data_IF_386124730107
#
_entry.id   IF_386124730107
#
_cell.length_a   1.000
_cell.length_b   1.000
_cell.length_c   1.000
_cell.angle_alpha   90.00
_cell.angle_beta   90.00
_cell.angle_gamma   90.00
#
_symmetry.space_group_name_H-M   'P 1'
#
loop_
_entity.id
_entity.type
_entity.pdbx_description
1 polymer ?
#
# COMPACT_ATOMS: atom_id res chain seq x y z
N UNK A 1 10.55 -6.61 11.01
CA UNK A 1 9.04 -6.41 11.64
C UNK A 1 8.50 -5.06 11.89
N UNK A 2 8.68 -4.72 13.24
CA UNK A 2 7.83 -3.05 13.72
C UNK A 2 8.06 -1.85 12.85
N UNK A 3 9.08 -1.97 11.90
CA UNK A 3 9.70 -0.86 10.94
C UNK A 3 8.08 -1.09 10.04
N UNK A 4 7.75 -1.93 9.29
CA UNK A 4 6.78 -2.60 8.78
C UNK A 4 5.21 -2.11 8.97
N UNK A 5 4.86 -2.65 10.20
CA UNK A 5 3.76 -2.08 10.43
C UNK A 5 3.17 -0.33 11.13
N UNK A 6 4.77 0.01 11.40
CA UNK A 6 5.02 1.68 11.61
C UNK A 6 4.73 2.13 10.17
N UNK A 7 5.12 1.61 8.94
CA UNK A 7 5.06 2.19 8.01
C UNK A 7 3.32 2.51 7.37
N UNK A 8 2.84 1.32 7.50
CA UNK A 8 1.27 1.36 7.37
C UNK A 8 0.81 2.50 8.07
N UNK A 9 0.41 2.27 9.44
CA UNK A 9 0.19 3.23 10.21
C UNK A 9 0.36 5.02 9.82
N UNK A 10 1.76 5.35 9.53
CA UNK A 10 1.94 6.30 9.39
C UNK A 10 1.63 6.45 7.74
N UNK A 11 1.30 6.11 6.90
CA UNK A 11 0.50 6.17 5.43
C UNK A 11 -0.70 6.38 5.64
N UNK A 12 -0.66 5.29 6.66
CA UNK A 12 -2.83 6.33 7.19
C UNK A 12 -2.96 6.79 7.50
N UNK A 13 -2.47 7.74 8.75
CA UNK A 13 -2.50 8.96 9.45
C UNK A 13 -2.27 9.98 8.21
N UNK A 14 -0.99 9.90 7.54
CA UNK A 14 -0.61 10.78 6.02
C UNK A 14 -2.40 10.76 5.16
N UNK A 15 -2.38 9.59 4.93
CA UNK A 15 -3.69 9.96 3.97
C UNK A 15 -5.17 10.53 4.79
N UNK A 16 -5.06 9.89 6.05
CA UNK A 16 -6.21 10.73 6.91
C UNK A 16 -6.27 12.29 7.01
N UNK A 17 -4.91 12.75 7.03
CA UNK A 17 -3.97 14.24 7.11
C UNK A 17 -4.76 14.82 6.09
N UNK A 18 -4.20 13.88 4.50
CA UNK A 18 -4.88 14.85 3.36
C UNK A 18 -6.40 15.42 3.70
N UNK A 19 -7.25 14.85 3.79
CA UNK A 19 -8.11 15.04 3.98
C UNK A 19 -8.79 16.12 4.99
N UNK A 20 -8.22 16.30 5.65
CA UNK A 20 -8.25 17.69 6.53
C UNK A 20 -7.60 18.82 6.13
N UNK A 21 -6.94 18.85 5.32
CA UNK A 21 -6.02 19.89 4.62
C UNK A 21 -6.19 20.08 3.52
N UNK A 22 -7.13 20.77 2.62
CA UNK A 22 -7.74 20.57 1.15
C UNK A 22 -6.46 21.46 0.64
N UNK A 23 -5.23 21.97 1.17
CA UNK A 23 -4.66 22.58 0.02
C UNK A 23 -3.55 21.83 -0.71
N UNK A 24 -3.56 22.21 -2.12
CA UNK A 24 -2.81 21.85 -3.22
C UNK A 24 -1.45 21.21 -2.73
N UNK A 25 -0.73 22.40 -2.57
CA UNK A 25 0.90 22.21 -2.11
C UNK A 25 0.96 21.26 -0.50
N UNK A 26 -0.01 20.89 -0.11
CA UNK A 26 0.22 20.24 0.91
C UNK A 26 -0.05 18.83 0.60
N UNK A 27 -1.46 18.57 -0.40
CA UNK A 27 -1.00 17.41 -0.83
C UNK A 27 0.05 17.15 -1.88
N UNK A 28 0.58 17.57 -2.34
CA UNK A 28 1.17 16.98 -3.15
C UNK A 28 2.85 16.70 -2.22
N UNK A 29 3.10 17.06 -0.70
CA UNK A 29 4.20 17.01 0.28
C UNK A 29 3.49 15.73 1.26
N UNK A 30 2.26 15.15 1.32
CA UNK A 30 1.70 14.25 1.92
C UNK A 30 1.87 13.66 0.60
N UNK A 31 1.70 13.48 -0.53
CA UNK A 31 1.48 12.25 -1.82
C UNK A 31 3.14 11.74 -1.79
N UNK A 32 3.70 12.81 -1.34
CA UNK A 32 5.56 11.73 -1.50
C UNK A 32 5.77 11.76 -0.14
N UNK A 33 5.05 11.91 1.10
CA UNK A 33 5.28 10.76 2.75
C UNK A 33 5.24 9.97 2.14
N UNK A 34 3.95 9.60 1.34
CA UNK A 34 2.76 7.97 1.75
C UNK A 34 3.97 7.55 0.52
N UNK A 35 4.41 7.96 -0.77
CA UNK A 35 5.47 7.23 -1.46
C UNK A 35 6.51 6.86 -1.16
N UNK A 36 7.31 7.84 0.03
CA UNK A 36 8.27 7.38 0.63
C UNK A 36 7.93 6.14 1.23
N UNK A 37 6.90 5.86 2.26
CA UNK A 37 6.26 4.90 3.50
C UNK A 37 6.37 4.15 2.90
N UNK A 38 5.13 3.77 1.03
CA UNK A 38 5.73 2.75 0.69
C UNK A 38 6.70 1.96 -0.12
N UNK A 39 7.58 2.40 -0.23
CA UNK A 39 9.00 1.64 -0.22
C UNK A 39 9.74 0.84 1.02
N UNK A 40 9.49 1.72 2.43
CA UNK A 40 10.15 1.14 2.98
C UNK A 40 8.95 -0.20 3.62
N UNK A 41 7.83 -0.61 2.62
CA UNK A 41 7.20 -1.92 2.94
C UNK A 41 7.81 -2.72 1.55
N UNK A 42 8.05 -2.45 0.51
CA UNK A 42 8.30 -2.94 -0.88
C UNK A 42 9.36 -3.56 -0.72
N UNK A 43 10.96 -3.17 0.29
CA UNK A 43 12.11 -3.24 0.54
C UNK A 43 12.38 -4.96 0.83
N UNK A 44 11.18 -5.23 2.25
CA UNK A 44 11.65 -6.36 3.22
C UNK A 44 10.49 -6.97 2.44
N UNK A 45 9.40 -6.98 1.92
CA UNK A 45 8.70 -7.82 0.70
C UNK A 45 9.55 -8.71 -0.31
N UNK A 46 10.72 -7.67 -0.93
CA UNK A 46 11.52 -8.70 -1.65
C UNK A 46 12.39 -9.62 -1.10
N UNK A 47 12.59 -8.79 0.45
CA UNK A 47 13.95 -9.97 1.12
C UNK A 47 13.12 -10.71 1.20
N UNK A 48 11.66 -10.94 1.71
CA UNK A 48 10.65 -12.27 2.26
C UNK A 48 10.97 -13.07 1.17
N UNK A 49 10.68 -12.56 0.13
CA UNK A 49 9.82 -13.82 -1.35
C UNK A 49 11.40 -14.46 -1.57
N UNK A 50 12.80 -13.55 -1.09
CA UNK A 50 13.84 -14.20 -1.36
C UNK A 50 14.19 -15.13 -0.44
N UNK A 51 14.09 -15.28 0.17
CA UNK A 51 13.85 -16.07 1.76
C UNK A 51 13.39 -17.19 1.53
N UNK A 52 11.80 -17.33 1.00
CA UNK A 52 11.23 -18.35 1.44
C UNK A 52 10.95 -19.11 -0.02
N UNK A 53 11.90 -18.87 -0.91
CA UNK A 53 11.46 -19.55 -2.44
C UNK A 53 12.81 -19.77 -2.94
N UNK A 54 13.08 -21.63 -3.44
CA UNK A 54 14.30 -21.76 -3.91
C UNK A 54 14.50 -20.69 -5.25
N UNK A 55 15.97 -20.72 -5.29
CA UNK A 55 16.38 -19.77 -6.23
C UNK A 55 15.75 -20.02 -7.83
N UNK A 56 16.14 -21.37 -8.22
CA UNK A 56 15.46 -21.54 -9.51
C UNK A 56 13.66 -21.15 -9.57
N UNK A 57 13.02 -21.00 -8.73
CA UNK A 57 11.94 -20.86 -8.68
C UNK A 57 11.52 -19.60 -8.45
N UNK A 58 12.27 -18.40 -8.36
CA UNK A 58 11.96 -17.15 -7.98
C UNK A 58 11.73 -16.41 -8.71
N UNK A 59 13.10 -16.24 -10.24
CA UNK A 59 12.30 -15.66 -10.97
C UNK A 59 10.82 -15.80 -11.34
N UNK A 60 10.35 -16.84 -11.26
CA UNK A 60 8.96 -17.35 -12.11
C UNK A 60 8.12 -16.80 -11.15
N UNK A 61 8.40 -16.54 -9.35
CA UNK A 61 7.54 -15.98 -8.81
C UNK A 61 6.96 -14.60 -8.48
N UNK A 62 8.30 -14.05 -9.02
CA UNK A 62 8.63 -12.57 -9.28
C UNK A 62 7.73 -12.17 -10.73
N UNK A 63 8.08 -12.77 -11.57
CA UNK A 63 7.43 -12.88 -12.49
C UNK A 63 5.76 -12.57 -13.13
N UNK A 64 5.57 -13.67 -11.74
CA UNK A 64 4.05 -13.86 -11.29
C UNK A 64 3.25 -12.75 -10.57
N UNK A 65 3.87 -12.41 -9.86
CA UNK A 65 3.72 -11.04 -8.82
C UNK A 65 3.78 -9.92 -9.33
N UNK A 66 4.76 -9.55 -9.99
CA UNK A 66 4.82 -8.71 -11.09
C UNK A 66 3.68 -8.71 -12.22
N UNK A 67 3.15 -9.68 -12.78
CA UNK A 67 1.89 -9.47 -13.83
C UNK A 67 0.89 -9.26 -13.12
N UNK A 68 0.24 -9.84 -11.57
CA UNK A 68 -0.81 -9.46 -10.96
C UNK A 68 -0.61 -8.02 -10.50
N UNK A 69 0.45 -7.74 -10.08
CA UNK A 69 0.69 -6.41 -9.18
C UNK A 69 0.43 -5.06 -10.19
N UNK A 70 0.85 -5.69 -11.43
CA UNK A 70 -0.03 -4.72 -12.86
C UNK A 70 -1.14 -4.93 -12.89
N UNK A 71 -1.77 -5.68 -13.44
CA UNK A 71 -3.25 -6.30 -13.30
C UNK A 71 -3.60 -5.67 -12.58
N UNK A 72 -3.61 -5.82 -11.40
CA UNK A 72 -4.17 -5.13 -10.21
C UNK A 72 -4.35 -3.74 -10.16
N UNK A 73 -3.25 -2.91 -10.49
CA UNK A 73 -2.90 -1.48 -10.15
C UNK A 73 -3.93 -1.51 -11.89
N UNK A 74 -4.15 -2.11 -13.12
CA UNK A 74 -4.81 -1.22 -13.91
C UNK A 74 -6.15 -1.30 -13.56
N UNK A 75 -6.88 -2.53 -12.89
CA UNK A 75 -8.12 -2.32 -12.79
C UNK A 75 -8.41 -1.81 -11.30
N UNK A 76 -7.27 -1.28 -10.20
CA UNK A 76 -7.71 -0.65 -9.46
C UNK A 76 -7.77 0.88 -10.01
N UNK A 77 -7.09 1.30 -10.88
CA UNK A 77 -6.93 2.41 -11.11
C UNK A 77 -8.08 3.00 -12.08
N UNK A 78 -8.50 2.38 -12.41
CA UNK A 78 -10.26 2.20 -13.37
C UNK A 78 -11.14 2.93 -12.36
N UNK A 79 -11.28 1.65 -11.19
CA UNK A 79 -11.89 1.74 -10.18
C UNK A 79 -11.93 3.09 -9.33
N UNK A 80 -10.92 3.36 -9.04
CA UNK A 80 -11.01 4.66 -8.23
C UNK A 80 -11.10 6.11 -8.83
N UNK A 81 -10.54 5.91 -10.03
CA UNK A 81 -10.84 7.16 -10.96
C UNK A 81 -12.77 7.61 -11.16
N UNK A 82 -13.32 6.00 -11.34
CA UNK A 82 -14.51 5.99 -11.28
C UNK A 82 -15.06 6.53 -9.78
N UNK A 83 -14.81 6.01 -8.98
CA UNK A 83 -15.19 6.68 -7.76
C UNK A 83 -14.95 7.93 -7.54
N UNK A 84 -13.59 8.56 -7.96
CA UNK A 84 -13.78 9.64 -7.67
C UNK A 84 -14.56 10.98 -8.51
N UNK A 85 -14.54 10.29 -9.74
CA UNK A 85 -15.46 11.31 -10.17
C UNK A 85 -17.12 11.60 -9.79
N UNK A 86 -17.21 10.25 -9.59
CA UNK A 86 -18.67 10.47 -9.29
C UNK A 86 -19.33 10.84 -7.92
N UNK A 87 -17.97 10.43 -6.97
CA UNK A 87 -18.28 10.61 -5.55
C UNK A 87 -17.46 11.62 -4.42
N UNK A 88 -16.75 12.12 -6.04
CA UNK A 88 -15.54 13.28 -4.90
C UNK A 88 -14.42 12.37 -4.62
N UNK A 89 -13.05 13.18 -4.67
CA UNK A 89 -12.15 12.66 -4.01
C UNK A 89 -11.58 12.58 -2.42
N UNK A 90 -12.72 12.73 -1.96
CA UNK A 90 -13.00 12.40 -0.25
C UNK A 90 -13.38 11.02 0.02
N UNK A 91 -14.06 11.03 -0.57
CA UNK A 91 -14.86 9.45 -0.58
C UNK A 91 -13.49 8.63 -1.20
N UNK A 92 -12.89 8.85 -2.03
CA UNK A 92 -11.77 7.78 -2.85
C UNK A 92 -11.00 8.00 -1.75
N UNK A 93 -10.07 8.81 -0.93
CA UNK A 93 -9.40 8.94 -0.12
C UNK A 93 -9.58 8.13 1.25
N UNK A 94 -10.95 7.86 1.91
CA UNK A 94 -11.86 7.60 2.91
C UNK A 94 -11.51 6.00 2.42
N UNK A 95 -11.77 5.80 1.05
CA UNK A 95 -11.55 3.85 0.87
C UNK A 95 -10.15 3.80 1.16
N UNK A 96 -9.33 4.51 0.49
CA UNK A 96 -7.73 4.09 0.73
C UNK A 96 -7.80 3.86 2.04
N UNK A 97 -7.45 4.61 3.18
CA UNK A 97 -7.46 4.57 4.28
C UNK A 97 -7.63 2.95 5.02
N UNK A 98 -9.24 3.20 4.95
CA UNK A 98 -9.74 1.85 5.28
C UNK A 98 -9.15 0.80 4.96
N UNK A 99 -8.70 0.59 3.45
CA UNK A 99 -7.95 -0.70 3.06
C UNK A 99 -6.63 -0.47 3.13
N UNK A 100 -5.87 0.52 3.90
CA UNK A 100 -4.76 0.52 4.18
C UNK A 100 -4.57 -0.11 6.40
N UNK A 101 -5.94 0.19 6.78
CA UNK A 101 -6.13 -0.05 7.69
C UNK A 101 -6.30 -1.59 8.19
N UNK A 102 -6.95 -2.04 7.02
CA UNK A 102 -8.08 -3.48 6.27
C UNK A 102 -6.11 -4.02 6.32
N UNK A 103 -4.91 -3.70 5.70
CA UNK A 103 -4.05 -4.11 5.58
C UNK A 103 -2.78 -4.25 6.36
N UNK A 104 -2.92 -3.13 7.18
CA UNK A 104 -2.18 -3.35 8.53
C UNK A 104 -2.61 -4.24 9.85
N UNK A 105 -3.78 -4.66 9.81
CA UNK A 105 -4.80 -5.29 10.79
C UNK A 105 -4.50 -7.12 10.37
N UNK A 106 -4.47 -7.23 8.91
CA UNK A 106 -3.90 -8.44 8.23
C UNK A 106 -2.18 -8.53 8.49
N UNK A 107 -1.42 -7.92 8.46
CA UNK A 107 -0.41 -8.27 8.84
C UNK A 107 -0.06 -8.30 10.40
N UNK A 108 -0.75 -7.37 10.92
CA UNK A 108 -0.75 -7.62 12.65
C UNK A 108 -1.32 -9.39 13.10
N UNK A 109 -2.29 -10.07 12.07
CA UNK A 109 -3.25 -10.94 12.72
C UNK A 109 -1.85 -12.08 12.37
N UNK A 110 -1.54 -11.91 10.79
CA UNK A 110 -0.39 -13.03 10.25
C UNK A 110 0.60 -13.15 11.71
N UNK A 111 1.25 -12.20 11.89
CA UNK A 111 2.31 -12.31 13.19
C UNK A 111 2.29 -13.85 13.79
N UNK A 112 1.55 -14.27 14.24
CA UNK A 112 1.62 -15.93 14.43
C UNK A 112 1.93 -16.74 13.91
N UNK A 113 1.80 -16.92 12.57
CA UNK A 113 2.88 -17.88 11.48
C UNK A 113 4.02 -17.63 11.42
N UNK A 114 4.83 -16.40 12.27
CA UNK A 114 5.78 -16.11 12.04
C UNK A 114 7.17 -15.96 13.07
N UNK A 115 6.74 -17.45 14.22
CA UNK A 115 7.53 -17.83 15.24
C UNK A 115 8.38 -18.94 14.75
#
# INVERSE_FOLDING_TARGET
>A
MGKYSFSLIAMAIVTLTILFFPNAQMFLVFSALVGMLSQLKEVPESVFLQETVEENNLVNVYSVLEVISTLAFSVFVLLMSYITENFGISISFWLSAICLMIEAILIYIRRDYFR
#
